data_IF_394083732285
#
_entry.id   IF_394083732285
#
_cell.length_a   1.000
_cell.length_b   1.000
_cell.length_c   1.000
_cell.angle_alpha   90.00
_cell.angle_beta   90.00
_cell.angle_gamma   90.00
#
_symmetry.space_group_name_H-M   'P 1'
#
loop_
_entity.id
_entity.type
_entity.pdbx_description
1 polymer ?
#
# COMPACT_ATOMS: atom_id res chain seq x y z
N UNK A 1 95.99 -18.32 -8.58
CA UNK A 1 95.26 -16.91 -8.51
C UNK A 1 94.91 -16.80 -9.66
N UNK A 2 93.20 -16.99 -9.60
CA UNK A 2 92.16 -16.53 -10.83
C UNK A 2 92.37 -15.44 -10.81
N UNK A 3 92.71 -14.26 -12.17
CA UNK A 3 93.08 -13.40 -12.35
C UNK A 3 91.46 -12.93 -13.04
N UNK A 4 90.85 -12.20 -12.44
CA UNK A 4 89.42 -11.38 -13.11
C UNK A 4 89.59 -9.98 -13.94
N UNK A 5 90.04 -10.20 -15.17
CA UNK A 5 90.10 -8.82 -15.96
C UNK A 5 89.02 -8.60 -17.10
N UNK A 6 88.26 -9.54 -16.65
CA UNK A 6 86.72 -8.84 -17.58
C UNK A 6 85.18 -8.73 -16.38
N UNK A 7 84.22 -7.86 -16.90
CA UNK A 7 83.02 -8.39 -16.38
C UNK A 7 82.34 -10.01 -16.80
N UNK A 8 82.90 -10.21 -17.83
CA UNK A 8 82.23 -11.51 -18.14
C UNK A 8 82.79 -12.82 -17.13
N UNK A 9 84.58 -12.54 -17.44
CA UNK A 9 85.12 -13.15 -16.16
C UNK A 9 84.80 -13.35 -14.84
N UNK A 10 83.77 -12.09 -14.61
CA UNK A 10 83.26 -12.07 -13.53
C UNK A 10 81.76 -13.16 -13.39
N UNK A 11 81.47 -12.75 -14.46
CA UNK A 11 80.03 -13.53 -14.54
C UNK A 11 79.73 -14.95 -14.69
N UNK A 12 80.96 -15.07 -15.27
CA UNK A 12 81.09 -16.68 -15.77
C UNK A 12 81.62 -17.72 -14.13
N UNK A 13 82.40 -17.02 -13.83
CA UNK A 13 82.86 -17.35 -12.28
C UNK A 13 81.20 -17.16 -10.87
N UNK A 14 80.74 -16.25 -11.17
CA UNK A 14 79.51 -16.14 -10.42
C UNK A 14 78.52 -16.92 -10.49
N UNK A 15 78.27 -17.71 -11.97
CA UNK A 15 77.45 -18.45 -12.69
C UNK A 15 77.85 -19.99 -11.97
N UNK A 16 79.19 -20.19 -12.12
CA UNK A 16 79.88 -21.69 -11.61
C UNK A 16 80.16 -21.66 -10.31
N UNK A 17 79.98 -20.68 -9.51
CA UNK A 17 80.07 -20.50 -8.09
C UNK A 17 78.79 -20.14 -7.37
N UNK A 18 77.34 -20.65 -7.62
CA UNK A 18 76.46 -19.86 -6.83
C UNK A 18 76.48 -19.30 -5.19
N UNK A 19 77.73 -20.28 -4.20
CA UNK A 19 77.79 -19.50 -3.44
C UNK A 19 78.57 -17.94 -2.93
N UNK A 20 79.59 -17.83 -4.09
CA UNK A 20 80.47 -16.47 -4.17
C UNK A 20 79.04 -15.55 -4.87
N UNK A 21 78.12 -16.05 -5.54
CA UNK A 21 76.91 -14.66 -5.93
C UNK A 21 76.17 -14.47 -5.15
N UNK A 22 75.54 -15.54 -3.93
CA UNK A 22 74.93 -15.18 -2.33
C UNK A 22 75.42 -14.22 -2.25
N UNK A 23 77.04 -14.28 -1.76
CA UNK A 23 77.73 -13.44 -0.99
C UNK A 23 77.71 -11.99 -1.71
N UNK A 24 78.10 -12.02 -2.85
CA UNK A 24 78.00 -10.89 -3.17
C UNK A 24 76.48 -10.05 -3.52
N UNK A 25 76.00 -10.56 -3.58
CA UNK A 25 74.51 -10.64 -3.26
C UNK A 25 73.84 -9.57 -1.72
N UNK A 26 74.45 -10.13 -0.92
CA UNK A 26 74.94 -9.77 0.32
C UNK A 26 75.30 -8.88 1.22
N UNK A 27 76.74 -8.79 -0.18
CA UNK A 27 77.60 -7.27 0.23
C UNK A 27 76.81 -6.14 -0.57
N UNK A 28 76.68 -6.22 -1.76
CA UNK A 28 75.78 -5.12 -2.68
C UNK A 28 74.18 -4.82 -2.51
N UNK A 29 73.58 -5.43 -1.59
CA UNK A 29 72.36 -5.69 -1.30
C UNK A 29 72.04 -5.23 0.14
N UNK A 30 71.19 -4.34 0.44
CA UNK A 30 70.69 -4.36 2.16
C UNK A 30 69.99 -5.92 2.12
N UNK A 31 70.03 -6.13 3.70
CA UNK A 31 68.76 -7.41 3.83
C UNK A 31 67.10 -7.41 3.63
N UNK A 32 66.73 -5.55 3.84
CA UNK A 32 65.49 -5.48 3.55
C UNK A 32 65.18 -6.04 1.59
N UNK A 33 66.09 -5.44 0.86
CA UNK A 33 66.18 -5.86 -0.16
C UNK A 33 66.14 -7.40 -0.62
N UNK A 34 66.88 -7.82 -0.21
CA UNK A 34 67.23 -9.44 -0.23
C UNK A 34 65.52 -10.50 0.30
N UNK A 35 64.94 -9.27 1.31
CA UNK A 35 63.74 -10.00 1.75
C UNK A 35 62.34 -9.62 1.04
N UNK A 36 62.69 -8.80 0.31
CA UNK A 36 61.62 -8.16 -0.07
C UNK A 36 60.75 -9.06 -1.28
N UNK A 37 61.41 -10.09 -1.95
CA UNK A 37 60.51 -10.56 -2.93
C UNK A 37 60.14 -11.80 -2.13
N UNK A 38 60.47 -12.26 -0.93
CA UNK A 38 59.70 -13.34 0.13
C UNK A 38 58.37 -12.42 0.90
N UNK A 39 58.36 -11.02 0.86
CA UNK A 39 57.81 -10.23 1.37
C UNK A 39 56.42 -10.00 0.39
N UNK A 40 56.55 -9.77 -0.46
CA UNK A 40 56.07 -9.63 -1.64
C UNK A 40 55.31 -11.10 -1.86
N UNK A 41 55.57 -11.90 -2.07
CA UNK A 41 54.97 -13.37 -1.94
C UNK A 41 54.12 -13.82 -1.12
N UNK A 42 54.44 -13.31 0.45
CA UNK A 42 53.39 -13.26 1.32
C UNK A 42 52.14 -12.26 1.11
N UNK A 43 52.68 -11.07 0.84
CA UNK A 43 51.76 -10.12 0.79
C UNK A 43 50.37 -10.51 -0.40
N UNK A 44 50.80 -10.96 -1.37
CA UNK A 44 50.13 -11.52 -2.75
C UNK A 44 49.67 -12.45 -1.94
N UNK A 45 49.64 -13.33 -1.64
CA UNK A 45 48.95 -14.84 -0.44
C UNK A 45 47.93 -14.46 0.30
N UNK A 46 48.09 -13.26 1.41
CA UNK A 46 47.37 -12.53 1.82
C UNK A 46 45.95 -12.24 1.37
N UNK A 47 46.52 -10.84 0.30
CA UNK A 47 45.41 -10.40 -0.67
C UNK A 47 44.89 -11.29 -1.36
N UNK A 48 44.68 -12.14 -2.11
CA UNK A 48 44.35 -13.11 -2.78
C UNK A 48 43.14 -13.87 -1.84
N UNK A 49 43.76 -14.32 -0.53
CA UNK A 49 42.85 -14.89 0.50
C UNK A 49 42.14 -13.91 0.98
N UNK A 50 41.93 -12.75 1.47
CA UNK A 50 41.04 -11.77 1.03
C UNK A 50 40.18 -11.31 0.24
N UNK A 51 40.46 -11.19 -1.01
CA UNK A 51 39.95 -11.03 -2.24
C UNK A 51 38.64 -12.49 -2.52
N UNK A 52 39.26 -13.49 -2.36
CA UNK A 52 38.28 -14.96 -2.44
C UNK A 52 37.63 -14.41 -1.35
N UNK A 53 37.73 -14.70 0.17
CA UNK A 53 36.50 -14.56 1.27
C UNK A 53 35.54 -13.21 0.56
N UNK A 54 35.92 -12.42 0.70
CA UNK A 54 35.28 -11.17 0.07
C UNK A 54 34.27 -11.75 -1.24
N UNK A 55 35.34 -12.44 -1.91
CA UNK A 55 34.08 -12.97 -3.01
C UNK A 55 33.15 -13.47 -3.10
N UNK A 56 33.63 -14.69 -1.73
CA UNK A 56 32.85 -15.92 -1.10
C UNK A 56 31.56 -14.91 -0.30
N UNK A 57 31.84 -14.26 0.27
CA UNK A 57 30.68 -13.06 0.86
C UNK A 57 29.68 -12.26 -0.08
N UNK A 58 30.37 -11.84 -1.10
CA UNK A 58 29.11 -11.18 -1.86
C UNK A 58 28.49 -12.29 -2.45
N UNK A 59 29.24 -13.41 -3.20
CA UNK A 59 28.57 -14.33 -3.68
C UNK A 59 26.93 -14.32 -2.71
N UNK A 60 27.17 -15.03 -1.08
CA UNK A 60 26.88 -15.06 -0.28
C UNK A 60 25.28 -13.83 -0.19
N UNK A 61 26.08 -12.74 -0.20
CA UNK A 61 24.83 -11.70 -0.34
C UNK A 61 24.04 -11.32 -1.43
N UNK A 62 24.69 -11.76 -2.39
CA UNK A 62 23.83 -12.26 -3.93
C UNK A 62 22.83 -12.83 -3.85
N UNK A 63 22.98 -14.10 -3.01
CA UNK A 63 21.91 -15.11 -3.21
C UNK A 63 20.70 -14.58 -2.26
N UNK A 64 21.40 -14.61 -1.10
CA UNK A 64 20.17 -14.19 -0.52
C UNK A 64 19.18 -12.79 -0.50
N UNK A 65 20.35 -11.51 -1.60
CA UNK A 65 19.02 -10.73 -1.94
C UNK A 65 17.76 -11.67 -2.88
N UNK A 66 18.32 -12.09 -3.74
CA UNK A 66 17.82 -13.04 -4.67
C UNK A 66 16.49 -13.91 -4.01
N UNK A 67 16.74 -14.94 -2.88
CA UNK A 67 16.09 -15.30 -1.99
C UNK A 67 14.89 -14.43 -1.37
N UNK A 68 15.23 -13.06 -1.11
CA UNK A 68 14.70 -12.31 -0.13
C UNK A 68 13.54 -11.42 -1.40
N UNK A 69 13.95 -11.25 -2.47
CA UNK A 69 13.10 -10.85 -3.69
C UNK A 69 12.30 -11.44 -4.06
N UNK A 70 12.25 -12.82 -4.29
CA UNK A 70 11.08 -14.35 -4.16
C UNK A 70 10.50 -14.15 -2.97
N UNK A 71 10.99 -14.14 -1.81
CA UNK A 71 9.53 -13.77 -0.61
C UNK A 71 8.77 -12.89 -0.48
N UNK A 72 9.51 -11.96 -1.29
CA UNK A 72 8.41 -10.40 -1.14
C UNK A 72 7.40 -10.37 -2.38
N UNK A 73 8.09 -11.00 -3.09
CA UNK A 73 6.77 -10.96 -4.89
C UNK A 73 5.95 -12.15 -4.25
N UNK A 74 6.50 -13.58 -3.64
CA UNK A 74 5.26 -14.29 -2.78
C UNK A 74 4.03 -13.45 -2.28
N UNK A 75 4.79 -12.62 -1.37
CA UNK A 75 3.93 -11.83 0.10
C UNK A 75 3.48 -10.62 -0.87
N UNK A 76 3.45 -10.14 -1.67
CA UNK A 76 2.68 -9.31 -2.59
C UNK A 76 1.61 -10.07 -3.27
N UNK A 77 1.94 -11.21 -3.93
CA UNK A 77 0.84 -12.18 -4.39
C UNK A 77 -0.05 -12.37 -3.50
N UNK A 78 -0.03 -13.03 -2.43
CA UNK A 78 -0.62 -13.76 -1.31
C UNK A 78 -1.83 -12.45 -0.58
N UNK A 79 -0.88 -10.95 -0.38
CA UNK A 79 -1.47 -9.57 0.01
C UNK A 79 -2.30 -9.58 -1.14
N UNK A 80 -1.98 -9.17 -2.13
CA UNK A 80 -3.61 -9.00 -2.96
C UNK A 80 -4.57 -9.99 -3.28
N UNK A 81 -4.11 -11.56 -2.87
CA UNK A 81 -5.24 -12.13 -3.07
C UNK A 81 -5.93 -11.92 -1.95
N UNK A 82 -5.43 -11.81 -0.84
CA UNK A 82 -6.46 -11.45 0.56
C UNK A 82 -7.30 -10.57 0.13
N UNK A 83 -6.48 -9.11 -0.37
CA UNK A 83 -6.87 -7.77 -0.84
C UNK A 83 -9.11 -7.78 -1.66
N UNK A 84 -8.30 -8.88 -2.42
CA UNK A 84 -9.53 -9.37 -3.28
C UNK A 84 -10.68 -10.36 -2.47
N UNK A 85 -10.46 -11.47 -1.95
CA UNK A 85 -11.01 -11.68 -0.95
C UNK A 85 -11.64 -10.76 -0.10
N UNK A 86 -11.35 -9.84 0.75
CA UNK A 86 -12.14 -9.00 1.62
C UNK A 86 -12.61 -8.76 0.58
N UNK A 87 -12.49 -7.79 -0.33
CA UNK A 87 -13.64 -7.41 -0.93
C UNK A 87 -15.09 -8.04 -1.72
N UNK A 88 -14.60 -9.01 -1.91
CA UNK A 88 -15.75 -10.42 -1.84
C UNK A 88 -16.42 -10.76 -1.00
N UNK A 89 -15.77 -10.74 0.34
CA UNK A 89 -16.45 -10.74 1.63
C UNK A 89 -17.35 -9.45 2.03
N UNK A 90 -16.66 -8.35 1.92
CA UNK A 90 -17.64 -7.32 2.17
C UNK A 90 -18.42 -6.89 0.94
N UNK A 91 -18.48 -7.39 -0.05
CA UNK A 91 -19.38 -7.32 -1.13
C UNK A 91 -20.87 -8.17 -0.23
N UNK A 92 -20.69 -9.33 0.09
CA UNK A 92 -21.79 -10.54 0.36
C UNK A 92 -21.99 -9.99 1.56
N UNK A 93 -21.00 -9.20 2.48
CA UNK A 93 -22.07 -8.03 3.78
C UNK A 93 -22.88 -7.48 3.50
N UNK A 94 -22.29 -6.56 1.92
CA UNK A 94 -22.95 -5.58 1.52
C UNK A 94 -24.42 -5.92 1.49
N UNK A 95 -24.24 -6.98 0.56
CA UNK A 95 -25.81 -7.39 -0.18
C UNK A 95 -26.55 -8.01 0.56
N UNK A 96 -26.18 -8.60 2.02
CA UNK A 96 -26.93 -8.62 2.86
C UNK A 96 -27.88 -7.32 4.07
N UNK A 97 -26.82 -6.45 4.24
CA UNK A 97 -27.21 -5.38 4.62
C UNK A 97 -28.13 -4.56 3.79
N UNK A 98 -27.93 -4.66 2.53
CA UNK A 98 -28.96 -3.68 1.81
C UNK A 98 -30.16 -4.45 1.55
N UNK A 99 -30.22 -5.89 1.51
CA UNK A 99 -31.46 -6.51 1.36
C UNK A 99 -32.15 -6.62 2.59
N UNK A 100 -31.68 -7.31 4.12
CA UNK A 100 -32.33 -6.96 5.12
C UNK A 100 -31.93 -5.69 6.27
N UNK A 101 -31.16 -4.31 5.88
CA UNK A 101 -31.13 -3.54 7.03
C UNK A 101 -31.32 -2.47 6.19
N UNK A 102 -32.01 -1.86 5.10
CA UNK A 102 -31.89 -0.70 4.88
C UNK A 102 -32.78 0.01 5.83
N UNK A 103 -34.28 -1.31 6.07
CA UNK A 103 -34.99 -0.34 7.31
C UNK A 103 -34.71 -0.20 8.85
N UNK A 104 -33.51 -1.01 8.45
CA UNK A 104 -33.19 -0.61 10.39
C UNK A 104 -32.37 0.47 10.22
N UNK A 105 -31.48 0.54 9.53
CA UNK A 105 -30.90 2.36 9.11
C UNK A 105 -31.81 2.97 9.10
N UNK A 106 -32.90 3.48 8.23
CA UNK A 106 -33.85 4.17 8.19
C UNK A 106 -34.74 4.17 9.65
N UNK A 107 -34.84 3.57 10.48
CA UNK A 107 -35.89 3.31 11.94
C UNK A 107 -34.54 4.00 12.79
N UNK A 108 -33.10 4.05 12.89
CA UNK A 108 -32.32 4.45 13.24
C UNK A 108 -31.52 5.84 13.52
N UNK A 109 -32.55 6.25 12.12
CA UNK A 109 -32.85 7.86 11.73
C UNK A 109 -34.20 8.13 11.82
N UNK A 110 -35.20 7.55 12.37
CA UNK A 110 -36.24 7.55 12.69
C UNK A 110 -36.97 8.07 11.61
N UNK A 111 -36.57 7.65 10.09
CA UNK A 111 -37.34 7.39 8.79
C UNK A 111 -37.99 6.10 8.37
N UNK A 112 -38.88 6.47 7.77
CA UNK A 112 -39.92 5.21 7.42
C UNK A 112 -39.43 4.82 5.71
N UNK A 113 -39.02 3.76 5.81
CA UNK A 113 -38.53 2.59 4.60
C UNK A 113 -39.31 2.63 3.83
N UNK A 114 -39.27 3.29 2.61
CA UNK A 114 -39.80 2.59 1.20
C UNK A 114 -38.89 1.54 0.52
N UNK A 115 -38.00 2.14 -0.45
CA UNK A 115 -37.65 1.38 -1.08
C UNK A 115 -35.90 1.43 -1.10
N UNK A 116 -35.15 -0.02 -1.87
CA UNK A 116 -34.12 0.84 -1.58
C UNK A 116 -33.75 0.58 -3.38
N UNK A 117 -33.05 1.45 -4.45
CA UNK A 117 -32.78 1.61 -5.32
C UNK A 117 -31.40 0.64 -5.63
N UNK A 118 -31.87 -0.14 -6.84
CA UNK A 118 -30.67 -0.93 -7.26
C UNK A 118 -29.45 0.12 -8.18
N UNK A 119 -28.48 -1.00 -8.61
CA UNK A 119 -27.33 -0.05 -9.51
C UNK A 119 -28.33 0.62 -10.50
N UNK A 120 -28.99 0.06 -11.48
CA UNK A 120 -29.81 1.01 -12.69
C UNK A 120 -30.59 1.71 -12.44
N UNK A 121 -31.33 1.83 -11.40
CA UNK A 121 -32.34 2.89 -10.69
C UNK A 121 -31.03 4.29 -10.38
N UNK A 122 -30.42 4.06 -9.89
CA UNK A 122 -29.25 5.14 -9.41
C UNK A 122 -28.74 5.27 -10.62
N UNK A 123 -28.26 4.86 -11.92
CA UNK A 123 -28.11 4.99 -13.15
C UNK A 123 -28.97 5.62 -13.55
N UNK A 124 -30.13 5.51 -13.52
CA UNK A 124 -30.88 6.17 -14.59
C UNK A 124 -30.93 7.98 -13.73
N UNK A 125 -30.76 8.03 -12.27
CA UNK A 125 -30.77 8.98 -11.48
C UNK A 125 -29.89 10.04 -12.12
N UNK A 126 -28.68 9.18 -11.89
CA UNK A 126 -27.35 9.96 -12.84
C UNK A 126 -27.60 10.74 -14.45
N UNK A 127 -27.97 9.62 -15.02
CA UNK A 127 -28.55 9.98 -16.85
C UNK A 127 -28.99 11.10 -16.70
N UNK A 128 -30.33 11.08 -16.08
CA UNK A 128 -30.90 12.55 -16.24
C UNK A 128 -30.97 13.49 -15.65
N UNK A 129 -29.59 13.76 -14.54
CA UNK A 129 -29.11 14.50 -14.23
C UNK A 129 -27.91 15.00 -15.31
N UNK A 130 -27.16 14.46 -15.79
CA UNK A 130 -26.71 14.39 -17.19
C UNK A 130 -27.47 15.54 -18.45
N UNK A 131 -28.41 14.90 -18.15
CA UNK A 131 -29.36 15.39 -19.51
C UNK A 131 -29.81 16.54 -19.84
N UNK A 132 -30.00 17.00 -18.16
CA UNK A 132 -31.14 17.98 -17.54
C UNK A 132 -29.23 19.34 -17.20
N UNK A 133 -28.64 18.97 -17.29
CA UNK A 133 -27.22 19.64 -16.97
C UNK A 133 -27.36 19.97 -15.43
N UNK A 134 -27.38 18.99 -14.63
CA UNK A 134 -27.59 19.31 -12.87
C UNK A 134 -26.14 18.05 -12.68
N UNK A 135 -25.63 17.59 -13.65
CA UNK A 135 -24.49 16.97 -13.55
C UNK A 135 -23.13 17.63 -13.96
N UNK A 136 -23.06 18.63 -14.78
CA UNK A 136 -22.44 18.91 -15.93
C UNK A 136 -20.95 19.51 -15.47
N UNK A 137 -20.58 19.87 -14.36
CA UNK A 137 -19.58 20.54 -13.55
C UNK A 137 -18.96 19.50 -12.57
N UNK A 138 -19.54 18.09 -12.78
CA UNK A 138 -19.34 16.93 -11.69
C UNK A 138 -18.41 15.83 -12.62
N UNK A 139 -17.12 15.90 -12.52
CA UNK A 139 -16.00 15.07 -12.66
C UNK A 139 -16.57 13.50 -12.87
N UNK A 140 -15.98 13.06 -14.04
CA UNK A 140 -16.47 11.13 -14.27
C UNK A 140 -16.37 10.20 -13.63
N UNK A 141 -15.34 10.39 -12.90
CA UNK A 141 -14.80 9.60 -11.10
C UNK A 141 -15.65 9.61 -10.72
N UNK A 142 -16.39 10.71 -10.27
CA UNK A 142 -16.95 11.44 -9.17
C UNK A 142 -18.51 10.62 -9.28
N UNK A 143 -18.95 10.80 -10.63
CA UNK A 143 -20.07 10.29 -11.28
C UNK A 143 -20.25 8.86 -11.19
N UNK A 144 -19.15 8.75 -11.78
CA UNK A 144 -18.99 6.48 -11.07
C UNK A 144 -18.66 6.11 -10.00
N UNK A 145 -18.56 6.76 -9.14
CA UNK A 145 -18.24 6.70 -7.95
C UNK A 145 -20.10 6.70 -6.84
N UNK A 146 -20.88 7.41 -7.52
CA UNK A 146 -22.12 8.04 -7.10
C UNK A 146 -23.27 6.57 -7.55
N UNK A 147 -22.46 6.13 -8.68
CA UNK A 147 -23.79 5.06 -9.45
C UNK A 147 -23.11 3.90 -8.63
N UNK A 148 -22.03 3.77 -8.35
CA UNK A 148 -21.24 2.52 -6.96
C UNK A 148 -21.94 2.95 -5.58
N UNK A 149 -22.25 3.50 -5.38
CA UNK A 149 -22.65 3.63 -3.43
C UNK A 149 -23.18 2.65 -3.33
N UNK A 150 -22.27 2.35 -2.01
CA UNK A 150 -22.85 1.17 -1.53
C UNK A 150 -24.24 0.47 -1.40
N UNK A 151 -25.15 1.95 -1.21
CA UNK A 151 -26.54 1.35 0.04
C UNK A 151 -27.07 3.32 -0.98
N UNK A 152 -28.17 3.01 -1.42
CA UNK A 152 -29.02 4.29 -1.58
C UNK A 152 -30.49 3.86 -1.62
N UNK A 153 -31.62 4.42 -0.49
CA UNK A 153 -33.01 4.07 -0.35
C UNK A 153 -33.49 5.66 -0.39
N UNK A 154 -34.67 5.24 -1.01
CA UNK A 154 -36.12 6.12 -0.72
C UNK A 154 -36.72 5.99 0.96
N UNK A 155 -36.95 6.97 1.72
CA UNK A 155 -37.77 6.94 3.04
C UNK A 155 -38.67 7.95 2.72
N UNK A 156 -39.64 7.87 3.84
CA UNK A 156 -40.30 9.20 4.43
C UNK A 156 -39.97 9.62 5.81
N UNK A 157 -39.85 11.07 5.89
CA UNK A 157 -39.79 11.48 7.55
C UNK A 157 -41.24 11.68 8.44
N UNK A 158 -40.99 12.23 9.17
CA UNK A 158 -41.97 11.64 10.31
C UNK A 158 -43.35 12.69 9.92
N UNK A 159 -43.41 13.86 8.77
CA UNK A 159 -44.54 14.46 8.28
C UNK A 159 -44.77 13.51 7.12
N UNK A 160 -44.20 12.69 6.39
CA UNK A 160 -44.75 12.56 5.49
C UNK A 160 -43.92 12.71 3.90
N UNK A 161 -42.75 13.52 4.11
CA UNK A 161 -42.18 13.99 3.10
C UNK A 161 -41.08 13.16 2.53
N UNK A 162 -41.23 12.82 0.99
CA UNK A 162 -40.15 12.19 0.46
C UNK A 162 -38.87 12.40 0.52
N UNK A 163 -37.56 11.74 1.30
CA UNK A 163 -36.24 11.44 0.77
C UNK A 163 -35.57 10.33 0.76
N UNK A 164 -34.49 11.30 0.23
CA UNK A 164 -33.63 10.14 0.02
C UNK A 164 -32.61 9.90 1.46
N UNK A 165 -31.57 8.22 1.19
CA UNK A 165 -30.47 8.61 1.65
C UNK A 165 -29.34 7.87 1.26
N UNK A 166 -28.48 7.89 0.97
CA UNK A 166 -27.03 7.67 0.53
C UNK A 166 -26.27 7.40 1.95
N UNK A 167 -25.74 5.94 2.11
CA UNK A 167 -25.47 5.17 2.94
C UNK A 167 -23.73 4.40 2.39
N UNK A 168 -22.75 5.02 3.37
CA UNK A 168 -21.11 4.53 2.83
C UNK A 168 -21.33 3.23 3.72
N UNK A 169 -20.77 2.16 3.75
CA UNK A 169 -20.64 1.10 4.59
C UNK A 169 -19.12 0.56 4.56
N UNK A 170 -18.69 0.45 5.22
CA UNK A 170 -17.58 -0.31 6.02
C UNK A 170 -17.26 -0.99 7.70
N UNK A 171 -16.08 -1.60 7.83
CA UNK A 171 -16.00 -2.08 8.66
C UNK A 171 -15.66 -1.30 10.00
N UNK A 172 -14.72 -0.13 9.86
CA UNK A 172 -14.22 0.87 9.90
C UNK A 172 -14.79 2.48 9.35
N UNK A 173 -15.37 3.03 9.84
CA UNK A 173 -16.02 4.31 9.24
C UNK A 173 -14.28 5.20 9.38
N UNK A 174 -13.92 5.89 8.13
CA UNK A 174 -12.93 6.75 8.76
C UNK A 174 -13.89 8.08 7.62
N UNK A 175 -12.64 9.13 7.25
CA UNK A 175 -12.97 10.49 6.79
C UNK A 175 -13.49 10.37 5.49
N UNK A 176 -13.05 9.32 4.55
CA UNK A 176 -13.13 8.83 3.13
C UNK A 176 -14.68 8.79 3.04
N UNK A 177 -15.20 7.87 4.56
CA UNK A 177 -16.48 7.53 4.34
C UNK A 177 -17.47 8.34 4.40
N UNK A 178 -17.07 9.62 5.29
CA UNK A 178 -17.52 10.60 5.35
C UNK A 178 -17.69 11.70 4.52
N UNK A 179 -17.16 11.91 3.40
CA UNK A 179 -16.86 12.48 2.49
C UNK A 179 -17.91 12.04 1.43
N UNK A 180 -17.35 10.62 1.13
CA UNK A 180 -18.12 10.26 0.20
C UNK A 180 -19.85 10.00 -0.11
N UNK A 181 -20.27 9.59 1.40
CA UNK A 181 -21.34 9.64 1.98
C UNK A 181 -22.29 11.24 1.28
N UNK A 182 -21.46 12.58 2.35
CA UNK A 182 -21.79 13.22 1.87
C UNK A 182 -21.86 13.72 0.38
N UNK A 183 -21.25 13.82 0.18
CA UNK A 183 -21.07 13.95 -1.56
C UNK A 183 -22.59 13.22 -2.31
N UNK A 184 -22.67 12.28 -2.35
CA UNK A 184 -23.51 10.80 -2.65
C UNK A 184 -25.05 11.77 -1.89
N UNK A 185 -25.45 12.27 -0.73
CA UNK A 185 -26.23 12.38 -0.44
C UNK A 185 -26.65 13.79 -1.24
N UNK A 186 -25.46 14.95 -1.51
CA UNK A 186 -25.39 16.19 -2.19
C UNK A 186 -25.81 16.28 -3.61
N UNK A 187 -25.71 14.88 -4.57
CA UNK A 187 -25.70 14.92 -5.46
C UNK A 187 -27.09 14.00 -6.00
N UNK A 188 -28.00 13.55 -4.49
CA UNK A 188 -29.27 12.87 -4.54
C UNK A 188 -30.13 14.26 -4.88
N UNK A 189 -29.72 15.55 -3.76
CA UNK A 189 -30.78 16.45 -3.24
C UNK A 189 -30.51 17.19 -5.04
N UNK A 190 -29.60 16.96 -5.50
CA UNK A 190 -29.31 18.32 -6.87
C UNK A 190 -30.14 17.12 -7.79
N UNK A 191 -29.79 16.11 -7.83
CA UNK A 191 -30.29 15.20 -9.19
C UNK A 191 -31.66 15.02 -9.32
N UNK A 192 -32.07 14.70 -8.47
CA UNK A 192 -33.63 14.79 -7.89
C UNK A 192 -35.09 15.45 -7.35
N UNK A 193 -34.45 16.59 -7.00
CA UNK A 193 -34.73 18.03 -6.38
C UNK A 193 -35.69 17.68 -5.00
N UNK A 194 -35.22 16.24 -4.51
CA UNK A 194 -35.54 15.86 -3.33
C UNK A 194 -34.66 15.51 -1.77
N UNK A 195 -34.79 16.30 -0.44
CA UNK A 195 -33.88 15.81 0.00
C UNK A 195 -32.99 14.84 0.26
N UNK A 196 -32.30 14.75 0.59
CA UNK A 196 -31.26 13.26 0.61
C UNK A 196 -30.28 13.24 2.23
N UNK A 197 -29.94 12.55 3.17
CA UNK A 197 -28.97 12.91 3.95
C UNK A 197 -27.64 11.34 3.73
N UNK A 198 -26.61 11.74 4.21
CA UNK A 198 -26.17 11.15 4.35
C UNK A 198 -25.97 10.43 5.68
N UNK A 199 -25.20 8.95 5.18
CA UNK A 199 -24.74 8.29 6.71
C UNK A 199 -24.18 7.38 6.09
N UNK A 200 -23.37 6.53 7.12
CA UNK A 200 -22.30 5.69 7.40
C UNK A 200 -22.64 4.22 7.97
N UNK A 201 -22.49 3.24 7.65
CA UNK A 201 -23.46 1.69 8.17
C UNK A 201 -21.99 1.46 8.37
N UNK A 202 -21.05 1.07 10.24
CA UNK A 202 -20.11 0.25 10.93
C UNK A 202 -20.23 0.02 11.55
N UNK A 203 -19.14 -1.62 12.01
CA UNK A 203 -18.67 -1.95 13.25
C UNK A 203 -18.06 -0.96 13.67
N UNK A 204 -17.00 -0.60 13.56
CA UNK A 204 -16.08 0.50 14.23
C UNK A 204 -16.17 1.73 13.71
N UNK A 205 -15.61 3.12 14.50
CA UNK A 205 -15.45 3.97 14.18
C UNK A 205 -14.57 4.31 14.28
N UNK A 206 -13.63 5.51 13.61
CA UNK A 206 -12.36 6.02 14.52
C UNK A 206 -12.84 7.18 14.77
N UNK A 207 -11.76 7.68 15.94
CA UNK A 207 -12.18 8.20 16.98
C UNK A 207 -12.18 10.14 16.24
N UNK A 208 -11.44 9.89 15.31
CA UNK A 208 -11.41 11.33 14.44
C UNK A 208 -12.76 12.02 13.60
N UNK A 209 -13.17 10.97 13.02
CA UNK A 209 -14.82 11.68 12.78
C UNK A 209 -15.86 11.33 13.88
N UNK A 210 -15.57 11.08 15.42
CA UNK A 210 -16.86 10.55 16.35
C UNK A 210 -17.38 12.27 16.43
N UNK A 211 -16.57 13.35 16.83
CA UNK A 211 -17.68 14.74 16.55
C UNK A 211 -18.32 15.09 15.58
N UNK A 212 -18.05 13.94 14.58
CA UNK A 212 -18.98 14.77 13.11
C UNK A 212 -19.96 13.63 12.83
N UNK A 213 -20.15 12.62 13.77
CA UNK A 213 -21.29 11.60 13.48
C UNK A 213 -22.13 12.02 14.41
N UNK A 214 -23.56 11.52 13.88
CA UNK A 214 -24.58 11.74 14.88
C UNK A 214 -25.22 10.45 14.90
N UNK A 215 -26.25 10.28 16.13
CA UNK A 215 -27.03 9.06 16.10
C UNK A 215 -28.59 9.55 16.06
N UNK A 216 -29.67 8.85 15.46
CA UNK A 216 -30.76 9.49 15.91
C UNK A 216 -31.51 10.16 14.57
N UNK A 217 -32.64 10.75 14.45
CA UNK A 217 -33.67 11.36 13.29
C UNK A 217 -32.80 13.09 13.24
N UNK A 218 -32.77 12.88 11.40
CA UNK A 218 -32.43 13.89 10.64
C UNK A 218 -33.50 15.32 11.28
N UNK A 219 -32.71 16.35 11.50
CA UNK A 219 -33.75 17.64 11.46
C UNK A 219 -33.55 18.53 10.48
N UNK A 220 -34.98 18.92 10.16
CA UNK A 220 -35.56 19.45 8.93
C UNK A 220 -34.83 21.01 9.00
N UNK A 221 -34.27 21.56 9.86
CA UNK A 221 -33.79 22.89 10.05
C UNK A 221 -31.98 22.87 9.79
N UNK A 222 -31.38 22.23 9.29
CA UNK A 222 -30.03 21.46 8.90
C UNK A 222 -29.65 22.41 7.88
N UNK A 223 -29.39 23.67 7.84
CA UNK A 223 -29.03 24.61 7.11
C UNK A 223 -27.27 24.68 6.30
N UNK A 224 -27.69 24.16 5.00
CA UNK A 224 -25.58 24.04 4.78
C UNK A 224 -25.31 22.71 5.46
N UNK A 225 -24.43 22.19 4.19
CA UNK A 225 -23.36 20.96 4.57
C UNK A 225 -22.00 20.88 5.11
N UNK A 226 -22.52 21.35 6.55
CA UNK A 226 -20.99 20.90 7.37
C UNK A 226 -21.74 20.54 8.43
N UNK A 227 -21.14 18.98 8.59
CA UNK A 227 -20.88 18.27 9.62
C UNK A 227 -22.02 17.23 10.51
N UNK A 228 -23.09 16.60 9.93
CA UNK A 228 -23.33 15.91 10.58
C UNK A 228 -24.54 14.90 9.88
N UNK A 229 -23.16 13.41 9.76
CA UNK A 229 -23.62 12.33 8.68
C UNK A 229 -24.45 11.05 9.72
N UNK A 230 -24.87 10.59 9.89
CA UNK A 230 -25.60 9.47 10.49
C UNK A 230 -25.01 8.43 10.41
N UNK A 231 -24.45 7.64 11.87
CA UNK A 231 -24.27 6.39 11.80
C UNK A 231 -25.33 5.23 12.43
N UNK A 232 -25.41 4.40 11.74
CA UNK A 232 -25.67 3.40 12.43
C UNK A 232 -24.75 2.12 12.61
N UNK A 233 -24.86 1.55 13.36
CA UNK A 233 -23.97 0.54 14.54
C UNK A 233 -24.36 -0.84 13.70
N UNK A 234 -23.40 -1.00 12.89
CA UNK A 234 -23.44 -2.99 12.42
C UNK A 234 -22.98 -3.55 13.15
N UNK A 235 -23.90 -4.89 13.20
CA UNK A 235 -23.39 -5.79 14.19
C UNK A 235 -22.03 -6.30 14.23
N UNK A 236 -21.24 -6.76 14.98
CA UNK A 236 -20.14 -7.17 14.67
C UNK A 236 -20.04 -9.00 14.60
N UNK A 237 -19.55 -9.50 13.24
CA UNK A 237 -19.68 -10.65 12.73
C UNK A 237 -18.19 -11.82 13.70
N UNK A 238 -19.42 -12.66 14.17
CA UNK A 238 -18.82 -13.52 15.20
C UNK A 238 -17.93 -13.85 14.33
N UNK A 239 -16.52 -14.56 14.19
CA UNK A 239 -16.14 -15.77 13.18
C UNK A 239 -16.90 -17.09 13.09
N UNK A 240 -16.89 -17.45 12.39
CA UNK A 240 -17.71 -18.70 12.11
C UNK A 240 -16.54 -20.07 12.35
N UNK A 241 -16.98 -20.71 14.05
CA UNK A 241 -16.50 -21.76 14.27
C UNK A 241 -16.03 -22.76 13.34
#
# INVERSE_FOLDING_TARGET
MTTINTIHDLHRILVDHPEWRDELRRILLTEELLALPQRFAEYTKVTDGKLDALTGEVRGLTNHAESTDEKLDALFRETRQNTNHIGEVKGMFMERIAREDGGIIASDMGLQWRKTLDRSEVAQIADRARLSGAAADIPRDYMRAFVRADLIFEATDRSGNETYVAVEISYTADERDVIRATRHAEYLTRFTGTPAYAAIASVHTDNRIADIMTEGTPQSHDSAPETKVFWSRLPEMEPAN
#
